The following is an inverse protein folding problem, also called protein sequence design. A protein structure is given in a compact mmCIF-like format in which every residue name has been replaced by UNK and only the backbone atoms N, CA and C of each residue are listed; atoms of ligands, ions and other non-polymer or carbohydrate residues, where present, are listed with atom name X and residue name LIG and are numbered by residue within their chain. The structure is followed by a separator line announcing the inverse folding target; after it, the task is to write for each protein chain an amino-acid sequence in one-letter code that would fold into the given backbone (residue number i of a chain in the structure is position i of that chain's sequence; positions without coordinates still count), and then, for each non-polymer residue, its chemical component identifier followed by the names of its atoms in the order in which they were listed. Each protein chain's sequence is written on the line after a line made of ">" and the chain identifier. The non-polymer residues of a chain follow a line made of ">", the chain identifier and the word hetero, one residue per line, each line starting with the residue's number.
data_IF_212224576077
#
_entry.id   IF_212224576077
#
_cell.length_a   1.000
_cell.length_b   1.000
_cell.length_c   1.000
_cell.angle_alpha   90.00
_cell.angle_beta   90.00
_cell.angle_gamma   90.00
#
_symmetry.space_group_name_H-M   'P 1'
#
loop_
_entity.id
_entity.type
_entity.pdbx_description
1 polymer ?
#
# COMPACT_ATOMS: atom_id res chain seq x y z
N UNK A 1 -19.56 62.21 -46.89
CA UNK A 1 -20.38 62.93 -45.17
C UNK A 1 -20.30 61.29 -44.96
N UNK A 2 -19.48 61.22 -43.78
CA UNK A 2 -19.20 60.08 -42.78
C UNK A 2 -20.90 59.51 -42.32
N UNK A 3 -20.94 58.56 -41.93
CA UNK A 3 -21.41 57.60 -40.83
C UNK A 3 -21.01 56.67 -40.01
N UNK A 4 -20.65 56.37 -39.10
CA UNK A 4 -19.54 55.68 -38.29
C UNK A 4 -20.46 54.48 -37.17
N UNK A 5 -20.06 53.04 -37.14
CA UNK A 5 -19.78 52.16 -36.12
C UNK A 5 -21.27 51.82 -35.96
N UNK A 6 -21.56 50.54 -35.00
CA UNK A 6 -20.57 50.11 -34.44
C UNK A 6 -20.81 48.36 -34.28
N UNK A 7 -19.79 47.78 -34.45
CA UNK A 7 -19.58 45.93 -34.02
C UNK A 7 -19.26 45.76 -32.42
N UNK A 8 -20.43 45.28 -32.02
CA UNK A 8 -20.83 44.39 -30.65
C UNK A 8 -19.39 43.67 -30.57
N UNK A 9 -18.32 43.51 -29.75
CA UNK A 9 -17.96 42.21 -28.85
C UNK A 9 -18.48 42.00 -27.97
N UNK A 10 -18.76 40.84 -27.78
CA UNK A 10 -19.67 40.16 -26.88
C UNK A 10 -17.97 38.99 -26.36
N UNK A 11 -17.38 39.07 -25.16
CA UNK A 11 -15.90 38.53 -24.15
C UNK A 11 -16.66 37.51 -23.77
N UNK A 12 -16.62 36.24 -23.91
CA UNK A 12 -16.40 35.23 -23.27
C UNK A 12 -15.92 34.68 -22.54
N UNK A 13 -16.10 35.04 -20.96
CA UNK A 13 -15.22 34.45 -20.26
C UNK A 13 -14.46 32.90 -19.99
N UNK A 14 -13.20 32.54 -20.11
CA UNK A 14 -13.29 31.16 -19.75
C UNK A 14 -12.86 31.04 -18.57
N UNK A 15 -13.67 30.32 -17.49
CA UNK A 15 -13.47 29.85 -16.34
C UNK A 15 -12.88 28.60 -16.61
N UNK A 16 -11.43 28.19 -16.63
CA UNK A 16 -10.40 27.34 -16.41
C UNK A 16 -10.58 27.04 -15.02
N UNK A 17 -11.33 25.42 -14.63
CA UNK A 17 -10.94 25.05 -13.25
C UNK A 17 -9.98 24.19 -13.66
N UNK A 18 -8.30 25.03 -12.95
CA UNK A 18 -7.36 24.33 -12.50
C UNK A 18 -7.67 23.77 -11.35
N UNK A 19 -7.64 21.95 -11.39
CA UNK A 19 -7.87 20.84 -10.49
C UNK A 19 -6.01 21.12 -10.30
N UNK A 20 -5.54 21.67 -9.31
CA UNK A 20 -4.42 21.66 -8.90
C UNK A 20 -4.15 20.06 -8.77
N UNK A 21 -3.39 19.03 -9.32
CA UNK A 21 -2.69 18.13 -9.28
C UNK A 21 -1.39 18.28 -7.82
N UNK A 22 -2.27 18.17 -6.45
CA UNK A 22 -1.16 18.30 -5.55
C UNK A 22 -0.20 17.51 -5.92
N UNK A 23 1.22 18.36 -5.79
CA UNK A 23 2.72 17.59 -6.21
C UNK A 23 2.89 16.89 -5.17
N UNK A 24 2.94 15.27 -5.05
CA UNK A 24 3.27 14.66 -3.56
C UNK A 24 4.24 15.24 -3.60
N UNK A 25 4.66 15.88 -2.43
CA UNK A 25 5.89 16.45 -2.16
C UNK A 25 6.34 15.21 -1.67
N UNK A 26 7.61 14.73 -2.77
CA UNK A 26 8.87 13.44 -2.85
C UNK A 26 10.18 15.13 -2.04
N UNK A 27 9.73 14.50 -0.39
CA UNK A 27 10.86 14.98 0.46
C UNK A 27 12.29 14.02 0.07
N UNK A 28 12.79 15.21 -0.63
CA UNK A 28 14.32 14.63 -1.14
C UNK A 28 15.00 13.69 -0.51
N UNK A 29 14.75 12.44 -1.21
CA UNK A 29 15.14 10.89 0.41
C UNK A 29 14.56 9.94 -0.23
N UNK A 30 14.94 8.88 0.42
CA UNK A 30 14.92 7.27 0.05
C UNK A 30 14.61 6.80 1.28
N UNK A 31 13.34 5.96 1.61
CA UNK A 31 13.79 4.76 2.80
C UNK A 31 13.76 3.41 1.97
N UNK A 32 13.10 2.16 2.80
CA UNK A 32 13.12 0.82 2.73
C UNK A 32 12.08 0.50 3.49
N UNK A 33 10.96 -0.29 2.41
CA UNK A 33 10.05 -0.79 2.90
C UNK A 33 10.47 -2.58 2.76
N UNK A 34 10.19 -3.08 3.64
CA UNK A 34 10.84 -4.80 4.38
C UNK A 34 9.52 -5.99 4.88
N UNK A 35 9.77 -6.72 3.95
CA UNK A 35 9.17 -7.93 4.73
C UNK A 35 9.84 -8.86 4.92
N UNK A 36 10.75 -8.59 5.85
CA UNK A 36 12.14 -9.42 6.66
C UNK A 36 11.49 -10.38 7.90
N UNK A 37 11.89 -10.84 8.01
CA UNK A 37 10.69 -12.47 9.02
C UNK A 37 11.24 -12.36 10.44
N UNK A 38 11.39 -11.51 10.91
CA UNK A 38 11.94 -11.01 12.78
C UNK A 38 11.10 -10.65 13.43
N UNK A 39 10.39 -11.02 12.99
CA UNK A 39 8.32 -10.45 14.09
C UNK A 39 8.25 -11.69 14.89
N UNK A 40 7.88 -11.01 16.51
CA UNK A 40 7.20 -11.71 17.67
C UNK A 40 6.06 -12.20 16.90
N UNK A 41 6.01 -13.52 17.20
CA UNK A 41 5.08 -14.82 16.71
C UNK A 41 3.99 -14.70 18.35
N UNK A 42 4.46 -13.90 19.56
CA UNK A 42 3.29 -14.04 20.62
C UNK A 42 2.55 -13.00 20.53
N UNK A 43 2.93 -12.45 19.98
CA UNK A 43 2.18 -10.64 19.68
C UNK A 43 1.43 -11.36 18.50
N UNK A 44 1.23 -12.81 17.79
CA UNK A 44 0.12 -12.79 16.74
C UNK A 44 0.57 -11.78 15.54
N UNK A 45 1.78 -11.49 15.03
CA UNK A 45 2.79 -11.13 13.96
C UNK A 45 3.52 -12.33 13.18
N UNK A 46 3.10 -12.28 11.70
CA UNK A 46 3.81 -13.46 10.85
C UNK A 46 3.99 -12.44 9.72
N UNK A 47 4.74 -13.34 8.38
CA UNK A 47 5.52 -12.85 7.52
C UNK A 47 4.41 -12.44 6.84
N UNK A 48 4.71 -11.37 5.82
CA UNK A 48 4.11 -10.40 4.72
C UNK A 48 4.79 -11.03 3.19
N UNK A 49 4.09 -11.22 2.19
CA UNK A 49 4.54 -11.34 1.35
C UNK A 49 4.06 -10.05 0.40
N UNK A 50 5.00 -8.55 0.07
CA UNK A 50 5.21 -7.88 -0.77
C UNK A 50 5.03 -7.66 -2.42
N UNK A 51 3.76 -7.33 -2.80
CA UNK A 51 3.49 -7.94 -4.24
C UNK A 51 3.43 -6.88 -5.16
N UNK A 52 2.96 -5.18 -4.93
CA UNK A 52 3.57 -4.35 -5.57
C UNK A 52 3.74 -3.43 -4.01
N UNK A 53 4.16 -2.16 -5.06
CA UNK A 53 4.36 -0.63 -4.69
C UNK A 53 3.83 0.11 -6.08
N UNK A 54 2.56 0.84 -5.82
CA UNK A 54 2.49 1.82 -6.35
C UNK A 54 2.44 1.58 -7.69
N UNK A 55 1.58 -0.09 -7.93
CA UNK A 55 1.03 -0.36 -8.83
C UNK A 55 1.89 -1.38 -9.66
N UNK A 56 3.19 -1.08 -9.17
CA UNK A 56 4.48 -1.88 -9.95
C UNK A 56 4.53 -3.15 -9.15
N UNK A 57 4.39 -4.17 -10.36
CA UNK A 57 4.41 -5.61 -9.51
C UNK A 57 6.57 -5.80 -8.94
N UNK A 58 6.50 -6.26 -7.80
CA UNK A 58 8.46 -6.50 -7.08
C UNK A 58 9.06 -8.14 -8.46
N UNK A 59 9.38 -7.72 -9.02
CA UNK A 59 10.18 -8.67 -9.80
C UNK A 59 10.86 -9.67 -8.81
N UNK A 60 11.16 -10.69 -8.76
CA UNK A 60 11.69 -12.14 -8.41
C UNK A 60 11.39 -12.30 -6.75
N UNK A 61 9.99 -12.00 -6.86
CA UNK A 61 9.44 -12.54 -5.16
C UNK A 61 10.07 -12.49 -3.76
N UNK A 62 11.26 -11.89 -3.48
CA UNK A 62 11.80 -12.23 -2.64
C UNK A 62 12.65 -11.21 -2.07
N UNK A 63 12.64 -9.91 -2.78
CA UNK A 63 13.75 -8.91 -1.92
C UNK A 63 12.98 -8.77 -0.79
N UNK A 64 13.65 -8.77 0.75
CA UNK A 64 13.23 -8.65 1.73
C UNK A 64 13.03 -7.40 2.29
N UNK A 65 13.81 -6.22 1.31
CA UNK A 65 13.67 -4.78 1.59
C UNK A 65 13.61 -4.31 -0.25
N UNK A 66 12.60 -3.25 -0.09
CA UNK A 66 12.69 -2.84 -1.49
C UNK A 66 13.22 -1.25 -0.88
N UNK A 67 14.34 -0.67 -1.67
CA UNK A 67 14.02 0.87 -1.81
C UNK A 67 13.12 1.42 -2.59
N UNK A 68 13.11 3.03 -1.54
CA UNK A 68 11.59 3.79 -2.33
C UNK A 68 11.59 5.16 -2.08
N UNK A 69 11.27 5.77 -2.81
CA UNK A 69 11.36 7.47 -2.50
C UNK A 69 10.77 7.54 -1.15
N UNK A 70 11.54 8.51 -0.80
CA UNK A 70 10.43 9.15 0.66
C UNK A 70 9.24 9.90 -0.03
N UNK A 71 8.13 9.92 0.99
CA UNK A 71 6.70 10.11 0.66
C UNK A 71 5.74 8.81 1.06
N UNK A 72 4.63 9.27 0.06
CA UNK A 72 3.34 8.18 0.10
C UNK A 72 3.57 6.81 -0.73
N UNK A 73 3.00 5.97 -0.39
CA UNK A 73 3.73 4.57 -1.01
C UNK A 73 2.22 3.49 -0.99
N UNK A 74 2.11 3.59 -1.89
CA UNK A 74 0.61 2.08 -2.13
C UNK A 74 1.36 0.93 -2.08
N UNK A 75 0.72 -0.09 -1.47
CA UNK A 75 1.60 -1.35 -0.81
C UNK A 75 0.30 -2.48 -1.00
N UNK A 76 0.50 -3.12 -2.03
CA UNK A 76 0.07 -4.29 -2.68
C UNK A 76 0.68 -5.64 -1.79
N UNK A 77 -0.09 -6.37 -0.71
CA UNK A 77 0.47 -7.28 0.60
C UNK A 77 -0.68 -8.75 0.26
N UNK A 78 -0.09 -9.82 0.38
CA UNK A 78 -0.65 -11.13 1.16
C UNK A 78 0.29 -11.42 2.49
N UNK A 79 -0.94 -11.93 3.07
CA UNK A 79 -0.21 -12.74 4.16
C UNK A 79 0.53 -13.95 3.90
N UNK A 80 1.92 -14.17 4.33
CA UNK A 80 2.21 -15.07 4.50
C UNK A 80 1.85 -16.27 6.05
N UNK A 81 0.84 -16.22 6.64
CA UNK A 81 0.54 -17.11 7.95
C UNK A 81 0.08 -18.29 7.46
N UNK A 82 1.12 -19.15 8.63
CA UNK A 82 1.63 -20.48 8.12
C UNK A 82 0.17 -21.18 8.36
N UNK A 83 -0.43 -22.12 7.47
CA UNK A 83 -1.57 -22.76 7.89
C UNK A 83 -1.95 -23.38 9.73
N UNK A 84 -0.85 -23.80 10.38
CA UNK A 84 -1.13 -23.97 11.86
C UNK A 84 -1.84 -23.33 12.75
N UNK A 85 -1.58 -22.12 12.11
CA UNK A 85 -2.61 -21.13 13.09
C UNK A 85 -4.12 -20.88 12.51
N UNK A 86 -4.06 -22.07 12.12
CA UNK A 86 -5.91 -22.32 11.80
C UNK A 86 -6.29 -23.38 11.97
N UNK A 87 -7.59 -23.09 11.95
CA UNK A 87 -8.44 -24.55 12.78
C UNK A 87 -9.14 -25.06 11.47
N UNK A 88 -9.60 -26.29 11.40
CA UNK A 88 -9.73 -26.99 10.10
C UNK A 88 -10.81 -26.17 9.03
N UNK A 89 -12.00 -25.49 10.06
CA UNK A 89 -12.68 -24.34 9.60
C UNK A 89 -12.72 -23.49 8.75
N UNK A 90 -11.30 -22.59 9.45
CA UNK A 90 -10.60 -21.57 9.04
C UNK A 90 -9.69 -22.26 7.59
N UNK A 91 -9.34 -22.92 7.32
CA UNK A 91 -8.34 -23.50 6.60
C UNK A 91 -9.48 -23.91 5.11
N UNK A 92 -10.41 -24.22 5.77
CA UNK A 92 -11.30 -24.46 4.33
C UNK A 92 -11.87 -22.30 3.82
N UNK A 93 -11.98 -21.93 4.66
CA UNK A 93 -12.17 -20.35 4.15
C UNK A 93 -10.83 -20.15 3.62
N UNK A 94 -9.93 -20.23 4.11
CA UNK A 94 -8.59 -20.30 3.45
C UNK A 94 -8.58 -20.64 1.81
N UNK A 95 -9.05 -22.06 1.31
CA UNK A 95 -8.56 -22.33 0.36
C UNK A 95 -10.36 -21.69 -0.59
N UNK A 96 -11.38 -21.46 0.30
CA UNK A 96 -12.29 -20.62 -0.70
C UNK A 96 -11.78 -19.20 -1.23
N UNK A 97 -11.14 -18.29 -0.18
CA UNK A 97 -10.76 -17.21 -0.59
C UNK A 97 -9.84 -17.74 -1.51
N UNK A 98 -8.71 -18.15 -1.57
CA UNK A 98 -7.64 -18.18 -2.92
C UNK A 98 -8.21 -18.63 -4.02
N UNK A 99 -9.34 -19.42 -3.99
CA UNK A 99 -10.12 -19.51 -5.51
C UNK A 99 -10.50 -18.64 -6.08
N UNK A 100 -10.69 -17.22 -5.24
CA UNK A 100 -11.19 -15.85 -5.70
C UNK A 100 -10.24 -15.14 -5.97
N UNK A 101 -8.99 -15.64 -6.98
CA UNK A 101 -7.71 -14.88 -7.42
C UNK A 101 -7.34 -13.68 -6.19
N UNK A 102 -8.24 -12.55 -6.58
CA UNK A 102 -7.56 -11.29 -5.93
C UNK A 102 -7.95 -10.72 -4.60
N UNK A 103 -9.03 -12.22 -3.62
CA UNK A 103 -9.50 -11.70 -2.46
C UNK A 103 -8.82 -11.84 -1.38
N UNK A 104 -7.52 -12.39 -1.60
CA UNK A 104 -6.64 -13.08 -0.45
C UNK A 104 -5.18 -11.55 -0.17
N UNK A 105 -5.93 -10.92 -1.36
CA UNK A 105 -4.55 -9.09 -1.36
C UNK A 105 -5.54 -8.34 -0.42
N UNK A 106 -4.45 -7.79 0.00
CA UNK A 106 -5.13 -6.26 0.93
C UNK A 106 -3.90 -5.37 0.38
N UNK A 107 -4.32 -3.95 0.00
CA UNK A 107 -3.84 -2.86 -0.24
C UNK A 107 -4.04 -1.75 0.97
N UNK A 108 -2.74 -1.00 1.31
CA UNK A 108 -2.48 -0.15 2.41
C UNK A 108 -1.66 0.86 1.98
N UNK A 109 -1.69 2.29 2.58
CA UNK A 109 -1.02 3.47 2.64
C UNK A 109 0.01 3.11 3.27
N UNK A 110 1.87 3.70 2.86
CA UNK A 110 2.46 4.11 3.72
C UNK A 110 3.10 5.50 3.42
N UNK A 111 3.66 6.35 4.49
CA UNK A 111 4.23 7.25 4.43
C UNK A 111 5.48 6.77 4.60
N UNK A 112 7.12 7.06 3.68
CA UNK A 112 8.15 6.03 4.03
C UNK A 112 8.83 8.41 4.23
N UNK A 113 8.91 7.80 5.71
CA UNK A 113 10.59 9.50 6.06
C UNK A 113 11.96 8.76 5.45
N UNK A 114 12.78 9.86 4.91
CA UNK A 114 13.87 9.48 4.39
C UNK A 114 14.87 8.97 5.74
N UNK A 115 15.81 7.81 4.65
CA UNK A 115 16.79 7.18 5.72
C UNK A 115 15.94 6.57 6.67
N UNK A 116 14.74 5.83 6.68
CA UNK A 116 13.95 5.30 7.80
C UNK A 116 13.47 4.07 7.04
N UNK A 117 13.78 2.17 7.57
CA UNK A 117 13.34 1.05 7.24
C UNK A 117 12.05 1.01 8.23
N UNK A 118 10.81 0.73 6.82
CA UNK A 118 9.76 -0.26 7.96
C UNK A 118 9.87 -1.22 7.29
N UNK A 119 9.45 -1.95 8.63
CA UNK A 119 9.05 -3.19 8.74
C UNK A 119 7.55 -4.19 8.60
N UNK A 120 7.23 -4.77 7.81
CA UNK A 120 5.51 -5.26 7.67
C UNK A 120 5.37 -6.13 8.05
N UNK A 121 4.27 -7.04 8.84
CA UNK A 121 3.75 -7.75 9.10
C UNK A 121 2.29 -8.03 8.74
N UNK A 122 1.61 -9.39 8.40
CA UNK A 122 0.53 -9.35 8.83
C UNK A 122 0.47 -9.97 10.43
N UNK A 123 -0.64 -9.31 10.95
CA UNK A 123 -0.91 -9.52 12.43
C UNK A 123 -2.68 -10.06 12.17
N UNK A 124 -2.43 -11.31 12.72
CA UNK A 124 -3.51 -11.88 12.69
C UNK A 124 -4.67 -11.59 13.69
N UNK A 125 -5.95 -11.43 13.69
CA UNK A 125 -7.05 -11.29 14.66
C UNK A 125 -7.29 -12.19 15.67
N UNK A 126 -8.28 -11.61 16.19
CA UNK A 126 -8.47 -12.67 17.70
C UNK A 126 -9.49 -13.72 17.13
N UNK A 127 -9.51 -14.76 17.54
CA UNK A 127 -10.72 -15.19 17.50
C UNK A 127 -12.35 -14.97 17.86
N UNK A 128 -13.39 -15.23 17.43
CA UNK A 128 -13.53 -16.24 15.84
C UNK A 128 -12.64 -14.75 14.75
N UNK A 129 -12.18 -15.69 13.38
CA UNK A 129 -11.50 -15.01 12.63
C UNK A 129 -12.86 -15.30 11.59
N UNK A 130 -13.51 -14.26 10.56
CA UNK A 130 -13.55 -14.10 9.50
C UNK A 130 -12.44 -14.43 8.19
N UNK A 131 -12.25 -15.48 7.99
CA UNK A 131 -11.43 -15.80 7.03
C UNK A 131 -11.99 -15.69 5.56
N UNK A 132 -13.36 -16.16 4.85
CA UNK A 132 -14.21 -16.14 4.02
C UNK A 132 -14.01 -14.84 3.00
N UNK A 133 -14.20 -13.78 3.94
CA UNK A 133 -13.84 -12.47 3.65
C UNK A 133 -12.86 -11.37 3.93
N UNK A 134 -11.51 -12.38 3.96
CA UNK A 134 -10.55 -11.80 4.21
C UNK A 134 -10.47 -11.01 5.16
N UNK A 135 -10.93 -11.20 6.62
CA UNK A 135 -10.72 -10.26 7.63
C UNK A 135 -10.11 -11.22 8.85
N UNK A 136 -9.68 -12.26 8.52
CA UNK A 136 -8.77 -12.86 9.40
C UNK A 136 -7.11 -12.04 9.91
N UNK A 137 -6.96 -10.73 8.89
CA UNK A 137 -5.80 -10.15 9.33
C UNK A 137 -5.61 -9.22 8.75
N UNK A 138 -4.53 -8.47 9.06
CA UNK A 138 -4.58 -6.92 8.69
C UNK A 138 -3.19 -6.98 8.69
N UNK A 139 -2.35 -6.00 7.45
CA UNK A 139 -1.20 -5.49 7.20
C UNK A 139 -0.71 -4.75 8.24
N UNK A 140 -0.13 -4.72 8.77
CA UNK A 140 0.62 -3.36 10.01
C UNK A 140 1.94 -3.31 9.69
N UNK A 141 2.75 -2.35 10.20
CA UNK A 141 4.67 -1.54 10.39
C UNK A 141 4.19 -2.47 11.90
N UNK A 142 5.29 -2.71 12.17
CA UNK A 142 5.15 -3.41 13.09
C UNK A 142 7.00 -3.21 14.15
N UNK A 143 7.43 -2.34 13.29
CA UNK A 143 8.69 -1.72 13.42
C UNK A 143 8.99 -0.98 12.18
N UNK A 144 10.04 0.20 13.27
CA UNK A 144 10.82 1.10 12.14
C UNK A 144 12.12 1.29 12.60
N UNK A 145 13.19 1.78 11.86
CA UNK A 145 14.76 1.68 12.04
C UNK A 145 15.06 2.79 11.23
N UNK A 146 16.00 3.86 12.10
CA UNK A 146 16.61 4.85 10.52
C UNK A 146 17.61 4.02 10.60
N UNK A 147 17.82 4.23 8.96
CA UNK A 147 18.91 3.88 8.59
C UNK A 147 19.10 4.36 7.26
N UNK A 148 20.77 4.51 7.14
CA UNK A 148 20.59 5.48 6.09
C UNK A 148 20.31 5.30 4.55
N UNK A 149 19.97 5.69 3.62
CA UNK A 149 20.07 5.31 2.24
C UNK A 149 21.39 5.25 1.83
N UNK A 150 22.10 4.32 1.60
CA UNK A 150 23.20 3.49 0.99
C UNK A 150 22.89 2.42 -0.53
#
# INVERSE_FOLDING_TARGET
>A
MLASLTAGSVALAQSGTDLAAVPASSEAGCGRISSFTSMPRSEGLFPIVLRRIDGKEIAGGGSPAVKVSAGSHSLMVADAIPPVEFNSTERAGLRQLRNRRMAQFKTFEVVVEPNTTYYLAAKLAPYPRDVINNAHWQPVIWRTRSERCR
#
